data_IF_281925634716
#
_entry.id   IF_281925634716
#
_cell.length_a   1.000
_cell.length_b   1.000
_cell.length_c   1.000
_cell.angle_alpha   90.00
_cell.angle_beta   90.00
_cell.angle_gamma   90.00
#
_symmetry.space_group_name_H-M   'P 1'
#
loop_
_entity.id
_entity.type
_entity.pdbx_description
1 polymer ?
#
# COMPACT_ATOMS: atom_id res chain seq x y z
N UNK A 1 3.01 -0.64 -34.97
CA UNK A 1 4.37 -0.96 -35.27
C UNK A 1 4.18 -2.25 -33.82
N UNK A 2 4.64 -3.27 -33.92
CA UNK A 2 3.92 -4.12 -32.54
C UNK A 2 4.53 -3.93 -31.08
N UNK A 3 5.93 -3.45 -31.05
CA UNK A 3 6.37 -2.77 -30.09
C UNK A 3 5.37 -1.71 -29.35
N UNK A 4 5.27 -0.68 -30.34
CA UNK A 4 4.18 0.41 -29.83
C UNK A 4 2.81 -0.39 -29.13
N UNK A 5 2.39 -1.11 -29.86
CA UNK A 5 1.40 -2.15 -29.04
C UNK A 5 1.56 -2.87 -27.65
N UNK A 6 2.77 -3.45 -28.26
CA UNK A 6 3.81 -4.11 -26.43
C UNK A 6 3.42 -3.06 -25.46
N UNK A 7 4.27 -1.58 -25.85
CA UNK A 7 4.71 -0.70 -24.83
C UNK A 7 2.86 0.04 -24.16
N UNK A 8 2.16 -0.01 -25.33
CA UNK A 8 0.62 0.43 -24.84
C UNK A 8 0.22 -0.36 -23.93
N UNK A 9 -0.07 -1.81 -23.88
CA UNK A 9 -0.53 -2.90 -23.02
C UNK A 9 0.32 -3.00 -21.86
N UNK A 10 2.07 -2.94 -21.93
CA UNK A 10 2.70 -2.81 -20.63
C UNK A 10 2.06 -2.00 -19.87
N UNK A 11 1.64 -0.43 -20.48
CA UNK A 11 1.64 0.81 -19.10
C UNK A 11 -0.17 1.13 -19.05
N UNK A 12 -0.87 -0.30 -19.67
CA UNK A 12 -2.14 -0.48 -19.17
C UNK A 12 -2.90 0.43 -19.87
N UNK A 13 -3.03 0.55 -21.20
CA UNK A 13 -3.89 1.62 -22.41
C UNK A 13 -4.82 0.68 -22.62
N UNK A 14 -4.65 -0.60 -22.88
CA UNK A 14 -5.36 -1.75 -22.55
C UNK A 14 -5.96 -2.71 -21.59
N UNK A 15 -5.89 -2.15 -20.33
CA UNK A 15 -6.51 -3.24 -19.15
C UNK A 15 -8.05 -3.25 -19.30
N UNK A 16 -8.85 -2.26 -19.95
CA UNK A 16 -10.31 -2.04 -20.32
C UNK A 16 -10.57 -3.35 -20.80
N UNK A 17 -9.69 -4.01 -21.70
CA UNK A 17 -10.18 -5.31 -22.48
C UNK A 17 -10.57 -6.51 -21.67
N UNK A 18 -10.44 -6.58 -20.27
CA UNK A 18 -11.13 -7.69 -19.82
C UNK A 18 -10.08 -8.71 -19.51
N UNK A 19 -8.40 -8.44 -19.62
CA UNK A 19 -7.80 -9.41 -19.88
C UNK A 19 -6.45 -8.93 -19.17
N UNK A 20 -5.44 -9.11 -18.54
CA UNK A 20 -4.26 -9.27 -17.73
C UNK A 20 -3.22 -8.91 -19.12
N UNK A 21 -2.42 -8.27 -18.32
CA UNK A 21 -1.44 -7.54 -19.65
C UNK A 21 -0.35 -8.48 -19.94
N UNK A 22 -0.01 -9.68 -19.05
CA UNK A 22 0.27 -10.89 -19.57
C UNK A 22 0.30 -11.86 -20.49
N UNK A 23 -1.42 -12.05 -20.35
CA UNK A 23 -2.06 -12.22 -21.54
C UNK A 23 -1.75 -11.33 -22.27
N UNK A 24 -2.40 -10.56 -22.52
CA UNK A 24 -2.09 -9.19 -23.72
C UNK A 24 -1.07 -9.92 -24.25
N UNK A 25 0.29 -9.74 -23.69
CA UNK A 25 1.56 -9.20 -24.35
C UNK A 25 2.23 -10.93 -24.96
N UNK A 26 1.57 -12.24 -23.97
CA UNK A 26 2.16 -13.09 -24.45
C UNK A 26 1.68 -13.51 -25.84
N UNK A 27 0.33 -13.20 -25.97
CA UNK A 27 -0.48 -13.32 -26.92
C UNK A 27 -0.53 -12.43 -28.44
N UNK A 28 0.49 -11.36 -28.06
CA UNK A 28 0.59 -10.20 -29.13
C UNK A 28 0.73 -10.74 -30.78
N UNK A 29 1.94 -11.27 -30.86
CA UNK A 29 2.35 -12.06 -31.99
C UNK A 29 1.36 -12.78 -32.71
N UNK A 30 0.43 -13.53 -32.28
CA UNK A 30 -0.78 -13.92 -32.64
C UNK A 30 -1.61 -13.33 -32.95
N UNK A 31 -2.04 -12.15 -32.31
CA UNK A 31 -2.77 -11.30 -32.03
C UNK A 31 -3.08 -10.41 -33.66
N UNK A 32 -1.69 -10.32 -33.54
CA UNK A 32 -1.21 -9.34 -34.96
C UNK A 32 -1.33 -10.18 -36.18
N UNK A 33 -0.62 -11.20 -35.83
CA UNK A 33 -1.11 -12.05 -37.40
C UNK A 33 -2.64 -12.57 -37.92
N UNK A 34 -3.49 -12.93 -36.92
CA UNK A 34 -4.72 -12.87 -36.96
C UNK A 34 -5.13 -11.78 -37.76
N UNK A 35 -5.29 -10.50 -37.13
CA UNK A 35 -5.68 -9.69 -37.71
C UNK A 35 -4.73 -9.05 -39.02
N UNK A 36 -3.66 -9.63 -38.91
CA UNK A 36 -3.05 -9.04 -40.75
C UNK A 36 -3.73 -10.02 -41.95
N UNK A 37 -3.96 -11.48 -41.01
CA UNK A 37 -4.69 -12.85 -42.18
C UNK A 37 -6.13 -12.14 -42.29
N UNK A 38 -6.88 -12.18 -41.30
CA UNK A 38 -8.45 -11.35 -41.58
C UNK A 38 -8.65 -9.79 -42.30
N UNK A 39 -7.39 -9.15 -42.24
CA UNK A 39 -7.35 -7.70 -43.35
C UNK A 39 -7.26 -8.03 -44.74
N UNK A 40 -5.89 -9.27 -44.96
CA UNK A 40 -5.66 -10.11 -46.46
C UNK A 40 -7.17 -10.70 -46.90
N UNK A 41 -7.68 -11.81 -46.28
CA UNK A 41 -8.72 -12.55 -46.97
C UNK A 41 -9.91 -11.35 -47.25
N UNK A 42 -10.19 -10.15 -46.39
CA UNK A 42 -11.50 -9.06 -47.02
C UNK A 42 -10.77 -8.35 -48.05
N UNK A 43 -9.58 -8.24 -48.15
CA UNK A 43 -9.00 -7.85 -49.43
C UNK A 43 -8.78 -8.54 -50.94
N UNK A 44 -8.92 -9.62 -50.84
CA UNK A 44 -9.30 -10.48 -51.94
C UNK A 44 -9.97 -11.00 -52.43
N UNK A 45 -11.11 -10.44 -51.42
CA UNK A 45 -13.14 -10.44 -51.90
C UNK A 45 -13.33 -11.97 -51.55
N UNK A 46 -12.80 -12.61 -50.52
CA UNK A 46 -13.48 -13.67 -49.74
C UNK A 46 -14.53 -13.56 -49.14
N UNK A 47 -14.92 -12.37 -48.74
CA UNK A 47 -16.04 -11.80 -47.53
C UNK A 47 -17.27 -12.19 -48.32
N UNK A 48 -17.89 -12.38 -49.70
CA UNK A 48 -19.31 -12.13 -49.95
C UNK A 48 -19.88 -13.54 -50.32
N UNK A 49 -19.47 -14.54 -50.21
CA UNK A 49 -20.51 -15.85 -50.34
C UNK A 49 -21.24 -15.93 -48.86
N UNK A 50 -20.08 -15.21 -47.54
CA UNK A 50 -21.49 -15.64 -46.40
C UNK A 50 -21.84 -14.34 -45.15
N UNK A 51 -22.00 -13.50 -46.16
CA UNK A 51 -22.25 -11.99 -45.12
C UNK A 51 -23.84 -12.13 -45.28
N UNK A 52 -24.57 -13.21 -45.70
CA UNK A 52 -25.85 -13.46 -45.97
C UNK A 52 -26.70 -14.48 -45.08
N UNK A 53 -25.71 -15.59 -44.60
CA UNK A 53 -26.05 -16.02 -43.97
C UNK A 53 -25.83 -15.82 -42.21
N UNK A 54 -25.79 -15.25 -41.93
CA UNK A 54 -25.29 -14.59 -40.47
C UNK A 54 -24.06 -15.09 -39.91
N UNK A 55 -23.38 -16.32 -40.53
CA UNK A 55 -22.34 -17.15 -39.96
C UNK A 55 -20.92 -16.13 -39.67
N UNK A 56 -20.26 -16.43 -38.53
CA UNK A 56 -19.24 -15.95 -38.54
C UNK A 56 -18.08 -16.67 -39.29
N UNK A 57 -17.69 -15.85 -40.35
CA UNK A 57 -16.72 -16.09 -41.38
C UNK A 57 -15.42 -16.29 -40.79
N UNK A 58 -14.87 -16.02 -39.75
CA UNK A 58 -13.60 -16.35 -38.90
C UNK A 58 -14.10 -16.71 -37.79
N UNK A 59 -13.35 -18.04 -37.23
CA UNK A 59 -13.03 -18.05 -35.68
C UNK A 59 -13.18 -16.99 -34.90
N UNK A 60 -13.46 -16.94 -33.47
CA UNK A 60 -12.93 -15.98 -32.67
C UNK A 60 -11.66 -15.89 -32.42
N UNK A 61 -11.01 -15.12 -31.97
CA UNK A 61 -9.54 -15.28 -31.08
C UNK A 61 -9.76 -15.77 -29.72
N UNK A 62 -8.75 -16.82 -29.84
CA UNK A 62 -9.01 -17.36 -28.30
C UNK A 62 -7.31 -16.95 -28.04
N UNK A 63 -7.55 -16.52 -26.76
CA UNK A 63 -5.96 -16.07 -25.57
C UNK A 63 -6.16 -16.72 -24.86
N UNK A 64 -4.41 -17.56 -25.32
CA UNK A 64 -3.97 -18.52 -24.09
C UNK A 64 -3.90 -17.59 -22.88
N UNK A 65 -4.27 -18.25 -21.46
CA UNK A 65 -4.27 -17.18 -20.49
C UNK A 65 -2.95 -17.12 -19.95
N UNK A 66 -2.01 -16.04 -19.62
CA UNK A 66 -1.00 -16.39 -18.54
C UNK A 66 -1.06 -15.30 -16.87
N UNK A 67 -0.19 -16.35 -16.28
CA UNK A 67 -0.14 -15.86 -15.00
C UNK A 67 -0.15 -13.87 -14.69
N UNK A 68 -1.00 -13.19 -13.99
CA UNK A 68 -0.90 -12.05 -13.91
C UNK A 68 0.47 -11.34 -13.01
N UNK A 69 0.81 -10.26 -13.52
CA UNK A 69 1.80 -9.63 -12.83
C UNK A 69 1.74 -9.38 -11.68
N UNK A 70 2.54 -9.48 -10.66
CA UNK A 70 2.97 -8.72 -9.63
C UNK A 70 2.69 -7.46 -9.29
N UNK A 71 1.31 -6.77 -8.63
CA UNK A 71 1.67 -5.05 -8.79
C UNK A 71 3.05 -4.21 -8.32
N UNK A 72 3.60 -4.68 -7.92
CA UNK A 72 4.88 -3.78 -7.75
C UNK A 72 5.74 -4.40 -9.00
N UNK A 73 5.54 -5.56 -9.88
CA UNK A 73 6.32 -5.81 -11.08
C UNK A 73 5.50 -4.89 -12.42
N UNK A 74 3.81 -4.77 -11.99
CA UNK A 74 3.58 -3.63 -12.99
C UNK A 74 3.64 -2.42 -12.85
N UNK A 75 4.09 -1.82 -11.78
CA UNK A 75 4.43 -0.56 -11.26
C UNK A 75 5.52 -0.20 -11.54
N UNK A 76 6.65 -0.78 -11.54
CA UNK A 76 8.12 -0.74 -12.01
C UNK A 76 7.92 -0.80 -13.35
N UNK A 77 7.55 -1.95 -14.38
CA UNK A 77 7.24 -1.59 -15.93
C UNK A 77 6.64 -0.02 -16.31
N UNK A 78 5.80 0.33 -15.72
CA UNK A 78 5.39 1.75 -16.01
C UNK A 78 6.37 2.29 -15.81
N UNK A 79 6.93 2.80 -14.36
CA UNK A 79 8.17 3.55 -14.17
C UNK A 79 9.42 3.62 -14.85
N UNK A 80 9.59 2.20 -16.02
CA UNK A 80 10.57 2.02 -16.93
C UNK A 80 10.47 2.81 -18.01
N UNK A 81 9.09 2.45 -18.42
CA UNK A 81 8.59 2.74 -19.77
C UNK A 81 8.30 4.10 -20.10
N UNK A 82 7.33 4.60 -18.67
CA UNK A 82 6.90 6.16 -18.73
C UNK A 82 7.41 7.26 -17.66
N UNK A 83 7.86 6.25 -16.86
CA UNK A 83 8.50 7.30 -15.76
C UNK A 83 7.56 7.64 -14.84
N UNK A 84 6.52 7.47 -14.63
CA UNK A 84 5.22 7.46 -13.48
C UNK A 84 4.15 6.00 -13.51
N UNK A 85 4.05 6.05 -12.12
CA UNK A 85 3.07 4.78 -12.13
C UNK A 85 1.04 5.65 -12.70
N UNK A 86 0.61 4.54 -13.22
CA UNK A 86 -0.82 5.02 -13.48
C UNK A 86 -1.66 3.64 -12.87
N UNK A 87 -1.06 2.76 -12.66
CA UNK A 87 -2.37 1.30 -11.80
C UNK A 87 -2.14 1.60 -10.32
N UNK A 88 -1.15 2.25 -9.93
CA UNK A 88 -1.26 2.85 -8.54
C UNK A 88 -0.39 3.18 -7.89
N UNK A 89 -0.11 3.38 -6.25
CA UNK A 89 0.80 4.02 -5.89
C UNK A 89 1.99 3.06 -5.13
N UNK A 90 3.17 2.69 -5.28
CA UNK A 90 4.03 2.16 -4.49
C UNK A 90 4.02 1.82 -3.10
N UNK A 91 3.29 3.35 -2.58
CA UNK A 91 2.93 2.94 -1.07
C UNK A 91 1.69 2.14 -0.27
N UNK A 92 0.71 1.81 -1.76
CA UNK A 92 -0.53 1.32 -1.32
C UNK A 92 -0.51 0.20 -0.35
N UNK A 93 0.41 -0.63 -0.50
CA UNK A 93 0.48 -1.43 0.29
C UNK A 93 0.59 -0.84 2.26
N UNK A 94 0.99 0.15 2.42
CA UNK A 94 1.22 1.36 2.98
C UNK A 94 0.18 2.19 3.40
N UNK A 95 -0.67 2.50 2.99
CA UNK A 95 -1.89 3.65 2.86
C UNK A 95 -2.61 3.60 4.34
N UNK A 96 -2.88 2.71 4.95
CA UNK A 96 -3.65 2.65 6.30
C UNK A 96 -2.72 3.12 7.57
N UNK A 97 -1.43 2.57 7.34
CA UNK A 97 -0.37 2.95 8.20
C UNK A 97 -0.47 4.86 7.54
N UNK A 98 -0.02 4.90 6.71
CA UNK A 98 0.10 6.25 6.47
C UNK A 98 -0.94 7.27 6.98
N UNK A 99 -1.84 7.21 7.05
CA UNK A 99 -3.69 7.72 7.36
C UNK A 99 -3.32 7.50 8.57
N UNK A 100 -2.82 6.98 9.52
CA UNK A 100 -2.93 6.75 10.80
C UNK A 100 -1.83 7.57 11.14
N UNK A 101 -0.36 7.20 11.00
CA UNK A 101 0.91 7.19 11.18
C UNK A 101 1.03 8.90 10.82
N UNK A 102 0.78 9.28 9.51
CA UNK A 102 1.73 11.04 9.28
C UNK A 102 0.62 11.93 9.47
N UNK A 103 1.50 12.76 10.50
CA UNK A 103 0.65 14.13 11.43
C UNK A 103 1.03 15.16 10.35
N UNK A 104 1.80 14.99 9.44
CA UNK A 104 2.09 16.31 8.44
C UNK A 104 1.16 16.56 7.14
N UNK A 105 0.54 17.03 7.07
CA UNK A 105 -0.29 17.27 6.07
C UNK A 105 0.87 18.24 4.58
N UNK A 106 1.36 17.41 3.90
CA UNK A 106 2.26 17.59 2.75
C UNK A 106 1.13 19.26 1.56
N UNK A 107 0.44 19.15 1.94
CA UNK A 107 -0.29 19.62 0.68
C UNK A 107 -0.81 21.24 1.69
N UNK A 108 -0.60 21.73 2.78
CA UNK A 108 -0.82 22.74 3.86
C UNK A 108 0.71 22.97 4.77
N UNK A 109 2.22 22.49 4.15
CA UNK A 109 3.30 22.79 5.28
C UNK A 109 3.17 23.70 5.62
N UNK A 110 2.73 24.74 4.78
CA UNK A 110 2.58 26.26 5.60
C UNK A 110 1.98 26.47 7.01
N UNK A 111 0.93 25.51 7.65
CA UNK A 111 -0.13 25.65 8.49
C UNK A 111 1.09 25.01 9.84
N UNK A 112 2.26 23.99 9.16
CA UNK A 112 3.02 23.51 10.43
C UNK A 112 3.66 24.57 11.47
N UNK A 113 4.05 24.05 12.82
CA UNK A 113 4.67 24.85 13.34
C UNK A 113 6.15 24.37 13.51
N UNK A 114 7.20 25.16 13.51
CA UNK A 114 7.90 24.30 13.56
C UNK A 114 8.71 24.05 14.63
N UNK A 115 8.14 24.33 15.83
CA UNK A 115 8.46 23.92 17.63
C UNK A 115 7.82 22.25 17.69
N UNK A 116 6.63 22.06 17.02
CA UNK A 116 6.34 20.08 17.16
C UNK A 116 7.00 19.55 15.96
N UNK A 117 7.38 18.15 16.43
CA UNK A 117 7.67 17.38 15.61
C UNK A 117 6.60 16.52 14.73
N UNK A 118 7.01 16.27 13.98
CA UNK A 118 6.02 15.12 12.91
C UNK A 118 5.97 13.98 12.80
N UNK A 119 5.78 13.14 11.78
CA UNK A 119 6.22 12.11 11.20
C UNK A 119 5.33 11.82 9.66
N UNK A 120 6.41 11.83 8.92
CA UNK A 120 6.04 11.62 7.02
C UNK A 120 6.95 10.14 7.29
N UNK A 121 5.69 9.64 5.93
CA UNK A 121 6.30 8.07 5.24
C UNK A 121 6.02 8.34 4.42
N UNK A 122 6.70 8.17 3.07
CA UNK A 122 6.98 8.48 1.76
C UNK A 122 7.70 7.49 1.47
N UNK A 123 7.65 8.11 -0.44
CA UNK A 123 9.00 7.41 -1.42
C UNK A 123 10.07 8.42 -1.44
N UNK A 124 11.35 8.05 -1.32
CA UNK A 124 12.68 8.65 -1.77
C UNK A 124 12.70 9.24 -3.54
N UNK A 125 12.10 10.16 -3.48
CA UNK A 125 12.59 10.63 -5.27
C UNK A 125 13.92 10.69 -5.45
N UNK A 126 14.35 11.45 -4.65
CA UNK A 126 15.79 11.46 -4.84
C UNK A 126 16.87 11.62 -3.36
N UNK A 127 18.07 11.61 -3.86
CA UNK A 127 18.82 11.41 -2.64
C UNK A 127 20.56 12.00 -3.57
N UNK A 128 21.04 12.52 -2.03
CA UNK A 128 22.37 13.85 -2.11
C UNK A 128 22.53 13.76 -1.19
N UNK A 129 24.28 13.29 -1.23
CA UNK A 129 25.08 13.25 0.04
C UNK A 129 25.72 14.73 -0.55
N UNK A 130 25.71 15.52 0.75
CA UNK A 130 26.41 17.00 0.65
C UNK A 130 27.66 16.89 1.46
N UNK A 131 29.25 17.46 1.36
CA UNK A 131 29.54 17.88 2.10
C UNK A 131 29.78 19.10 2.83
N UNK A 132 29.51 19.28 4.21
CA UNK A 132 29.33 20.75 4.25
C UNK A 132 30.58 21.46 4.47
N UNK A 133 31.17 22.49 5.03
CA UNK A 133 32.15 23.35 4.74
C UNK A 133 33.32 23.06 6.00
N UNK A 134 32.22 22.18 6.95
CA UNK A 134 33.17 21.87 8.45
C UNK A 134 33.55 20.11 8.12
N UNK A 135 33.72 20.02 6.84
CA UNK A 135 34.30 18.69 6.58
C UNK A 135 32.96 17.66 6.66
N UNK A 136 32.20 17.55 7.96
CA UNK A 136 31.41 16.63 7.77
C UNK A 136 30.69 16.25 6.50
N UNK A 137 29.71 15.20 6.35
CA UNK A 137 29.05 15.22 5.59
C UNK A 137 27.47 14.79 5.83
N UNK A 138 26.21 15.47 4.82
CA UNK A 138 25.36 15.55 5.30
C UNK A 138 24.15 15.10 4.16
N UNK A 139 22.91 14.46 4.11
CA UNK A 139 22.34 13.88 3.14
C UNK A 139 20.97 15.46 2.61
N UNK A 140 20.67 15.35 1.50
CA UNK A 140 19.38 15.73 0.95
C UNK A 140 18.63 14.83 0.08
N UNK A 141 17.37 14.78 0.52
CA UNK A 141 16.78 13.61 -0.22
C UNK A 141 15.33 14.53 -0.64
N UNK A 142 14.27 14.38 -1.48
CA UNK A 142 13.02 14.35 -1.99
C UNK A 142 11.80 13.61 -1.71
N UNK A 143 11.70 13.69 -0.59
CA UNK A 143 10.14 12.59 -0.04
C UNK A 143 9.05 12.56 -0.82
N UNK A 144 7.93 11.97 -1.31
CA UNK A 144 7.07 11.97 -1.78
C UNK A 144 5.85 11.05 -1.16
N UNK A 145 4.55 11.67 -0.79
CA UNK A 145 3.40 10.97 -0.38
C UNK A 145 2.18 11.12 -1.25
N UNK A 146 1.21 10.69 -1.09
CA UNK A 146 0.09 11.15 -1.30
C UNK A 146 -0.39 12.60 -1.59
N UNK A 147 0.14 13.37 -0.86
CA UNK A 147 -0.72 14.51 -1.08
C UNK A 147 0.38 15.26 -1.26
N UNK A 148 1.91 15.01 -1.61
CA UNK A 148 2.86 15.77 -1.94
C UNK A 148 4.26 15.65 -2.04
N UNK A 149 5.35 16.51 -2.32
CA UNK A 149 6.91 16.13 -1.97
C UNK A 149 7.28 17.42 -0.73
N UNK A 150 8.17 17.26 -0.09
CA UNK A 150 9.29 17.34 1.04
C UNK A 150 10.68 17.11 0.76
N UNK A 151 11.31 18.15 0.49
CA UNK A 151 12.64 17.99 0.83
C UNK A 151 13.10 17.24 2.27
N UNK A 152 13.63 17.26 2.61
CA UNK A 152 14.00 16.52 3.58
C UNK A 152 16.33 16.58 3.62
N UNK A 153 16.50 17.11 5.11
CA UNK A 153 17.42 17.48 5.13
C UNK A 153 18.14 16.06 6.71
N UNK A 154 19.00 15.75 6.03
CA UNK A 154 19.52 14.83 7.03
C UNK A 154 21.01 15.02 7.56
N UNK A 155 21.05 15.92 8.98
CA UNK A 155 22.61 16.49 9.09
C UNK A 155 23.49 15.51 9.52
N UNK A 156 24.17 15.92 10.13
CA UNK A 156 26.04 14.87 9.85
C UNK A 156 25.08 13.71 10.96
N UNK A 157 24.92 13.77 12.16
CA UNK A 157 24.35 12.93 12.93
C UNK A 157 23.38 11.56 12.42
N UNK A 158 22.18 12.28 11.73
CA UNK A 158 21.45 11.85 11.35
C UNK A 158 21.82 10.49 9.83
N UNK A 159 22.86 11.68 9.40
CA UNK A 159 22.85 10.95 7.91
C UNK A 159 23.74 9.58 8.36
N UNK A 160 25.10 9.70 8.72
CA UNK A 160 25.89 8.97 9.37
C UNK A 160 25.29 7.43 9.84
N UNK A 161 24.64 7.80 10.88
CA UNK A 161 23.06 7.00 11.49
C UNK A 161 22.36 5.93 10.33
N UNK A 162 22.07 6.78 9.30
CA UNK A 162 20.94 6.09 8.51
C UNK A 162 21.21 6.16 7.17
N UNK A 163 22.43 6.70 6.52
CA UNK A 163 22.46 6.56 5.18
C UNK A 163 22.67 5.24 4.33
N UNK A 164 22.81 4.03 4.85
CA UNK A 164 22.78 3.11 4.22
C UNK A 164 21.20 2.05 4.13
N UNK A 165 20.55 2.83 5.16
CA UNK A 165 19.28 2.62 4.77
C UNK A 165 18.15 3.38 3.63
N UNK A 166 19.19 4.30 3.02
CA UNK A 166 18.45 5.59 2.21
C UNK A 166 18.66 5.17 0.65
N UNK A 167 17.98 4.93 -0.26
CA UNK A 167 17.67 4.80 -1.53
C UNK A 167 16.41 5.27 -2.34
N UNK A 168 16.85 5.75 -3.40
CA UNK A 168 16.11 6.45 -3.94
C UNK A 168 15.05 4.89 -4.58
N UNK A 169 13.75 5.48 -4.58
CA UNK A 169 13.01 4.52 -4.66
C UNK A 169 12.34 3.78 -3.41
N UNK A 170 12.96 3.78 -2.26
CA UNK A 170 12.65 3.12 -0.78
C UNK A 170 11.58 3.72 -0.11
N UNK A 171 11.22 3.10 0.37
CA UNK A 171 9.70 3.83 1.03
C UNK A 171 10.23 3.71 2.72
N UNK A 172 10.41 4.91 3.21
CA UNK A 172 10.74 5.58 4.37
C UNK A 172 9.37 6.20 5.42
N UNK A 173 9.49 5.65 6.53
CA UNK A 173 8.75 6.75 7.61
C UNK A 173 10.07 7.58 8.48
N UNK A 174 10.21 8.93 8.45
CA UNK A 174 10.76 10.00 9.28
C UNK A 174 10.10 10.26 10.95
N UNK A 175 10.92 10.95 11.51
CA UNK A 175 9.94 11.95 12.81
C UNK A 175 11.31 13.14 12.80
N UNK A 176 10.40 14.50 12.90
CA UNK A 176 11.92 15.37 12.80
C UNK A 176 10.85 16.68 12.70
N UNK A 177 11.03 17.72 12.07
CA UNK A 177 10.54 19.10 12.32
C UNK A 177 10.89 19.62 11.23
N UNK A 178 9.53 20.36 10.83
CA UNK A 178 9.79 21.52 9.92
C UNK A 178 10.16 22.89 9.93
N UNK A 179 11.49 23.15 8.98
CA UNK A 179 12.35 24.22 8.63
C UNK A 179 11.52 25.10 7.74
N UNK A 180 11.22 26.17 8.70
CA UNK A 180 10.37 27.40 7.36
C UNK A 180 11.34 28.27 7.23
N UNK A 181 13.30 28.38 7.33
CA UNK A 181 13.59 29.32 7.62
C UNK A 181 13.97 29.85 5.87
N UNK A 182 13.84 28.58 5.12
CA UNK A 182 14.03 28.94 3.73
C UNK A 182 12.63 29.24 2.89
N UNK A 183 12.38 29.63 1.51
CA UNK A 183 11.39 30.20 0.63
C UNK A 183 10.52 28.98 0.73
N UNK A 184 11.10 28.02 0.39
CA UNK A 184 10.18 26.51 0.23
C UNK A 184 10.71 25.92 1.56
N UNK A 185 9.39 25.59 2.57
CA UNK A 185 9.63 24.48 3.22
C UNK A 185 10.86 23.29 3.42
N UNK A 186 11.30 23.09 4.25
CA UNK A 186 12.03 21.62 4.27
C UNK A 186 11.49 20.83 5.88
N UNK A 187 12.25 19.25 5.27
CA UNK A 187 12.41 18.70 6.97
C UNK A 187 13.66 18.22 7.26
N UNK A 188 13.55 18.64 8.50
CA UNK A 188 14.69 18.02 9.28
C UNK A 188 14.75 16.47 9.81
N UNK A 189 15.40 15.71 9.56
CA UNK A 189 14.95 14.86 10.02
C UNK A 189 15.74 14.36 10.89
N UNK A 190 15.18 13.69 12.18
CA UNK A 190 15.94 13.41 13.38
C UNK A 190 16.24 12.07 13.53
N UNK A 191 14.91 11.41 13.24
CA UNK A 191 15.32 10.01 13.45
C UNK A 191 14.42 8.95 12.26
N UNK A 192 15.04 8.09 11.44
CA UNK A 192 14.46 7.20 10.67
C UNK A 192 13.39 5.98 11.51
N UNK A 193 11.99 5.46 11.31
CA UNK A 193 11.51 5.17 11.52
C UNK A 193 10.99 3.69 11.21
N UNK A 194 10.90 2.30 11.54
CA UNK A 194 10.71 1.63 10.93
C UNK A 194 9.07 1.32 10.57
N UNK A 195 9.20 1.27 9.10
CA UNK A 195 7.40 1.34 8.58
C UNK A 195 6.61 -0.11 9.32
N UNK A 196 7.22 -0.92 9.47
CA UNK A 196 6.50 -2.07 9.79
C UNK A 196 6.10 -1.81 11.14
N UNK A 197 7.24 -1.61 12.43
CA UNK A 197 6.85 -1.28 13.17
C UNK A 197 5.89 -0.01 13.82
N UNK A 198 5.84 0.82 12.64
CA UNK A 198 4.32 2.23 12.52
C UNK A 198 3.61 1.25 12.58
N UNK A 199 2.84 0.49 11.38
CA UNK A 199 2.45 -0.50 11.59
C UNK A 199 1.32 -0.92 12.21
N UNK A 200 1.81 -1.34 13.26
CA UNK A 200 1.84 -2.46 14.26
C UNK A 200 1.66 -1.51 15.52
N UNK A 201 2.04 -0.36 15.75
CA UNK A 201 2.00 0.75 16.68
C UNK A 201 0.36 1.78 16.34
N UNK A 202 -0.08 1.85 15.07
CA UNK A 202 -1.02 2.64 14.13
C UNK A 202 -2.23 2.50 14.58
N UNK A 203 -2.13 1.01 15.15
CA UNK A 203 -3.66 0.35 15.51
C UNK A 203 -4.03 1.21 16.90
N UNK A 204 -5.07 1.28 16.62
CA UNK A 204 -5.68 2.06 18.03
C UNK A 204 -7.02 1.07 18.85
N UNK A 205 -7.47 0.14 18.30
CA UNK A 205 -8.73 -0.23 18.90
C UNK A 205 -8.52 -1.98 18.32
N UNK A 206 -8.75 -3.28 19.61
CA UNK A 206 -8.26 -4.55 19.29
C UNK A 206 -10.05 -4.44 19.29
N UNK A 207 -10.53 -5.32 18.43
CA UNK A 207 -11.65 -6.20 18.54
C UNK A 207 -11.92 -7.38 18.92
N UNK A 208 -13.02 -7.92 19.91
CA UNK A 208 -12.73 -9.22 19.91
C UNK A 208 -14.10 -9.96 19.60
N UNK A 209 -14.61 -10.67 18.57
CA UNK A 209 -16.21 -11.16 18.81
C UNK A 209 -15.84 -12.49 19.34
N UNK A 210 -17.09 -12.73 20.13
CA UNK A 210 -17.12 -13.74 21.19
C UNK A 210 -18.17 -14.70 20.38
N UNK A 211 -18.32 -16.14 20.64
CA UNK A 211 -18.92 -17.41 20.18
C UNK A 211 -20.51 -16.98 20.69
N UNK A 212 -21.49 -17.85 20.15
CA UNK A 212 -22.86 -16.93 20.18
C UNK A 212 -23.17 -17.46 21.60
N UNK A 213 -22.53 -18.98 22.13
CA UNK A 213 -23.34 -19.16 23.60
C UNK A 213 -21.84 -18.93 24.82
N UNK A 214 -21.00 -18.08 24.46
CA UNK A 214 -19.88 -17.84 25.34
C UNK A 214 -20.03 -16.66 26.14
N UNK A 215 -20.83 -16.04 25.96
CA UNK A 215 -21.57 -15.03 26.62
C UNK A 215 -22.67 -15.51 28.16
N UNK A 216 -22.85 -16.85 28.00
CA UNK A 216 -24.14 -17.26 28.43
C UNK A 216 -23.39 -17.96 29.54
N UNK A 217 -22.07 -18.25 29.65
CA UNK A 217 -21.30 -19.24 30.64
C UNK A 217 -20.01 -18.45 30.65
N UNK A 218 -19.89 -17.79 32.48
CA UNK A 218 -18.49 -17.38 32.66
C UNK A 218 -17.24 -17.93 32.77
N UNK A 219 -17.41 -19.23 32.49
CA UNK A 219 -16.19 -20.29 32.68
C UNK A 219 -15.59 -20.04 31.36
N UNK A 220 -16.56 -19.82 29.80
CA UNK A 220 -15.91 -19.41 28.90
C UNK A 220 -14.84 -18.18 28.42
N UNK A 221 -15.26 -17.12 29.43
CA UNK A 221 -14.60 -15.67 28.79
C UNK A 221 -13.56 -15.69 30.30
N UNK A 222 -13.14 -16.87 31.39
CA UNK A 222 -12.05 -16.40 31.93
C UNK A 222 -10.75 -16.48 31.30
N UNK A 223 -10.21 -17.41 30.73
CA UNK A 223 -9.34 -17.50 29.88
C UNK A 223 -9.14 -15.55 28.94
N UNK A 224 -10.03 -15.19 28.41
CA UNK A 224 -10.08 -14.12 27.74
C UNK A 224 -10.01 -12.99 28.56
N UNK A 225 -10.46 -13.10 29.66
CA UNK A 225 -10.47 -11.89 31.06
C UNK A 225 -9.45 -11.89 31.35
N UNK A 226 -8.79 -13.13 31.95
CA UNK A 226 -7.17 -13.20 32.84
C UNK A 226 -5.38 -12.75 31.90
N UNK A 227 -6.41 -13.01 30.73
CA UNK A 227 -5.23 -12.71 29.42
C UNK A 227 -5.32 -10.99 29.05
N UNK A 228 -6.81 -10.30 29.46
CA UNK A 228 -7.07 -8.83 29.29
C UNK A 228 -6.33 -8.02 30.34
N UNK A 229 -6.41 -9.03 31.35
CA UNK A 229 -5.96 -8.41 32.68
C UNK A 229 -4.83 -8.55 33.56
N UNK A 230 -3.70 -9.56 32.39
CA UNK A 230 -2.47 -9.91 32.73
C UNK A 230 -1.39 -8.78 31.44
N UNK A 231 -2.18 -8.48 30.41
CA UNK A 231 -1.33 -7.89 29.41
C UNK A 231 -1.84 -6.79 29.03
N UNK A 232 -1.82 -6.00 29.15
CA UNK A 232 -1.84 -4.52 28.83
C UNK A 232 -1.12 -3.69 27.63
N UNK A 233 -1.96 -2.71 26.70
CA UNK A 233 -1.74 -2.20 25.40
C UNK A 233 -1.65 -0.88 25.05
N UNK A 234 -1.51 -0.57 24.39
CA UNK A 234 -1.39 0.84 23.89
C UNK A 234 -3.20 1.01 23.14
N UNK A 235 -4.00 -0.09 23.10
CA UNK A 235 -5.09 -0.54 22.08
C UNK A 235 -6.29 -0.31 23.10
N UNK A 236 -7.86 0.36 22.71
CA UNK A 236 -8.83 0.03 23.31
C UNK A 236 -9.39 -1.16 22.62
N UNK A 237 -9.94 -2.09 23.46
CA UNK A 237 -10.58 -3.46 23.34
C UNK A 237 -11.91 -2.87 23.18
N UNK A 238 -12.03 -4.00 22.21
CA UNK A 238 -14.02 -3.98 21.88
C UNK A 238 -14.76 -5.35 22.00
N UNK A 239 -15.59 -5.76 22.57
CA UNK A 239 -16.09 -6.91 22.32
C UNK A 239 -17.23 -6.82 21.61
N UNK A 240 -17.39 -7.93 20.72
CA UNK A 240 -18.47 -7.67 20.24
C UNK A 240 -19.40 -9.75 20.86
N UNK A 241 -20.68 -9.35 21.19
CA UNK A 241 -21.64 -10.14 21.34
C UNK A 241 -22.61 -10.25 20.56
N UNK A 242 -22.42 -11.52 19.96
CA UNK A 242 -23.80 -11.65 19.24
C UNK A 242 -24.84 -12.51 20.16
N UNK A 243 -25.71 -11.58 19.67
CA UNK A 243 -27.52 -11.54 20.52
C UNK A 243 -28.07 -12.07 19.38
N UNK A 244 -29.04 -12.85 19.73
CA UNK A 244 -30.32 -13.27 18.78
C UNK A 244 -31.05 -12.60 17.85
N UNK A 245 -30.15 -12.33 16.87
CA UNK A 245 -30.66 -11.53 15.55
C UNK A 245 -29.68 -10.02 15.34
N UNK A 246 -29.27 -9.78 16.52
CA UNK A 246 -28.37 -8.54 16.47
C UNK A 246 -26.78 -8.34 16.87
N UNK A 247 -25.84 -7.79 16.39
CA UNK A 247 -24.35 -7.73 17.68
C UNK A 247 -24.45 -6.63 18.39
N UNK A 248 -24.25 -6.55 19.59
CA UNK A 248 -23.72 -5.78 20.72
C UNK A 248 -22.22 -5.75 20.54
N UNK A 249 -21.66 -4.32 20.60
CA UNK A 249 -20.69 -3.46 20.23
C UNK A 249 -20.36 -2.98 22.12
N UNK A 250 -19.37 -4.28 22.79
CA UNK A 250 -18.90 -3.35 24.43
C UNK A 250 -17.49 -2.34 23.95
N UNK A 251 -17.81 -1.17 24.27
CA UNK A 251 -16.43 -0.75 24.33
C UNK A 251 -15.60 -1.16 26.04
N UNK A 252 -14.49 -1.84 26.12
CA UNK A 252 -14.09 -2.05 27.71
C UNK A 252 -13.87 -0.90 28.59
N UNK A 253 -13.54 -0.84 29.32
CA UNK A 253 -13.32 0.57 30.59
C UNK A 253 -11.97 0.54 30.61
N UNK A 254 -11.54 1.81 30.26
CA UNK A 254 -9.92 2.07 29.70
C UNK A 254 -9.02 1.55 30.90
N UNK A 255 -9.12 0.90 31.87
CA UNK A 255 -7.89 0.03 32.52
C UNK A 255 -8.30 -1.54 31.52
N UNK A 256 -8.77 -1.89 30.57
CA UNK A 256 -8.64 -3.07 29.79
C UNK A 256 -8.12 -2.96 28.39
N UNK A 257 -6.87 -2.77 28.26
CA UNK A 257 -6.21 -2.63 27.22
C UNK A 257 -5.64 -3.59 26.31
N UNK A 258 -5.68 -3.83 25.47
CA UNK A 258 -4.04 -4.77 24.81
C UNK A 258 -3.50 -4.39 24.01
N UNK A 259 -2.49 -5.05 23.60
CA UNK A 259 -2.00 -4.72 22.10
C UNK A 259 -2.52 -5.85 20.82
N UNK A 260 -1.91 -4.62 20.17
CA UNK A 260 -2.18 -4.93 18.61
C UNK A 260 -1.26 -5.76 17.96
N UNK A 261 -0.24 -6.29 18.22
CA UNK A 261 0.79 -7.38 17.69
C UNK A 261 0.46 -8.35 17.42
N UNK A 262 0.45 -9.49 16.29
CA UNK A 262 0.44 -10.42 15.77
C UNK A 262 0.47 -11.18 17.23
N UNK A 263 1.49 -11.45 17.85
CA UNK A 263 1.60 -12.59 18.99
C UNK A 263 0.38 -12.41 19.90
N UNK A 264 0.34 -11.09 20.12
CA UNK A 264 -1.18 -10.98 21.33
C UNK A 264 -2.46 -11.18 20.78
N UNK A 265 -2.71 -10.93 19.36
CA UNK A 265 -3.80 -11.43 18.72
C UNK A 265 -4.15 -12.52 18.09
N UNK A 266 -2.96 -13.66 18.12
CA UNK A 266 -3.47 -15.36 17.38
C UNK A 266 -3.52 -15.71 18.99
N UNK A 267 -3.12 -15.10 20.49
CA UNK A 267 -3.11 -15.68 21.74
C UNK A 267 -4.71 -15.25 22.41
N UNK A 268 -5.57 -13.96 21.72
CA UNK A 268 -6.75 -13.79 22.23
C UNK A 268 -7.53 -14.56 21.27
N UNK A 269 -6.79 -14.66 20.06
CA UNK A 269 -7.95 -15.54 18.91
C UNK A 269 -7.97 -16.95 19.46
N UNK A 270 -7.14 -17.55 20.45
CA UNK A 270 -6.78 -19.01 20.85
C UNK A 270 -7.86 -18.97 22.22
N UNK A 271 -8.25 -17.90 22.85
CA UNK A 271 -9.06 -18.17 23.86
C UNK A 271 -10.34 -18.80 24.05
N UNK A 272 -10.54 -19.58 25.14
CA UNK A 272 -11.92 -20.01 24.85
C UNK A 272 -12.96 -18.84 24.66
N UNK A 273 -14.07 -19.46 23.46
CA UNK A 273 -15.32 -18.53 23.56
C UNK A 273 -15.09 -17.36 22.64
N UNK A 274 -13.61 -17.11 22.16
CA UNK A 274 -13.42 -16.04 21.12
C UNK A 274 -13.92 -16.77 19.80
N UNK A 275 -14.60 -15.92 18.82
CA UNK A 275 -14.50 -16.35 17.89
C UNK A 275 -13.94 -16.03 16.76
N UNK A 276 -13.46 -14.54 16.69
CA UNK A 276 -12.78 -13.87 15.91
C UNK A 276 -12.15 -12.69 16.60
N UNK A 277 -10.62 -12.07 16.17
CA UNK A 277 -10.06 -11.41 16.97
C UNK A 277 -9.46 -10.05 15.59
N UNK A 278 -9.41 -9.00 15.39
CA UNK A 278 -8.66 -8.38 14.55
C UNK A 278 -8.61 -7.09 15.38
N UNK A 279 -7.86 -6.16 14.42
CA UNK A 279 -7.20 -4.56 15.17
C UNK A 279 -8.01 -3.63 14.07
N UNK A 280 -8.35 -2.56 14.48
CA UNK A 280 -8.75 -1.19 13.85
C UNK A 280 -7.54 -0.01 14.35
#
# INVERSE_FOLDING_TARGET
GKKVIELLIQTGAFDGLGKNRSTLVGNLDRAVEYAQNKKEDKKFGQSSLFEDTGEKEYPDFEFEEFPELEQSEKLNQEKELIGFYFSGHPMDKYKQVWERSVTLDLSHVERASPEKEYVLLGIIKSLRPHQAKNGKWMGFASLGDYRGDMDLTFFSEAWERYRDRLAVDSIIAVKGKVDRSRERPSFLVDTLLDVDNLAEKSYREVHIRLEKDAAEREESLEALRDYLFENSGPCEVYIHVPLSGKEAVIRTASQISASADGGALETLGSCAGVQEVWRE
#
